data_IF_879714929062
#
_entry.id   IF_879714929062
#
_cell.length_a   1.000
_cell.length_b   1.000
_cell.length_c   1.000
_cell.angle_alpha   90.00
_cell.angle_beta   90.00
_cell.angle_gamma   90.00
#
_symmetry.space_group_name_H-M   'P 1'
#
loop_
_entity.id
_entity.type
_entity.pdbx_description
1 polymer ?
#
# COMPACT_ATOMS: atom_id res chain seq x y z
N UNK A 1 29.03 -20.67 12.16
CA UNK A 1 27.72 -19.97 11.97
C UNK A 1 27.59 -19.14 10.46
N UNK A 2 26.97 -18.72 9.31
CA UNK A 2 27.70 -18.36 8.28
C UNK A 2 26.56 -16.64 8.97
N UNK A 3 26.21 -16.43 9.81
CA UNK A 3 25.19 -14.99 10.27
C UNK A 3 25.85 -14.27 11.34
N UNK A 4 26.65 -13.03 11.19
CA UNK A 4 26.90 -12.24 12.18
C UNK A 4 25.92 -11.12 12.71
N UNK A 5 25.94 -11.20 13.96
CA UNK A 5 25.34 -10.17 14.51
C UNK A 5 26.06 -8.92 14.31
N UNK A 6 25.84 -7.89 13.80
CA UNK A 6 26.25 -6.46 13.43
C UNK A 6 26.20 -5.64 15.12
N UNK A 7 24.40 -5.62 15.32
CA UNK A 7 24.36 -4.46 16.06
C UNK A 7 22.98 -4.73 16.67
N UNK A 8 22.68 -4.82 17.59
CA UNK A 8 20.77 -4.82 18.51
C UNK A 8 21.01 -3.40 18.33
N UNK A 9 19.44 -3.81 17.38
CA UNK A 9 18.42 -2.62 17.39
C UNK A 9 17.50 -2.24 18.36
N UNK A 10 16.96 -1.34 18.61
CA UNK A 10 15.75 -0.77 19.50
C UNK A 10 14.85 -1.46 19.57
N UNK A 11 14.30 -2.06 20.72
CA UNK A 11 12.55 -2.98 19.98
C UNK A 11 11.80 -1.58 20.15
N UNK A 12 10.62 -1.84 18.97
CA UNK A 12 9.74 -1.02 18.70
C UNK A 12 9.05 0.10 19.90
N UNK A 13 8.94 -0.67 21.36
CA UNK A 13 8.58 0.12 22.23
C UNK A 13 9.22 1.12 22.58
N UNK A 14 10.28 0.80 22.82
CA UNK A 14 11.58 2.02 23.03
C UNK A 14 11.99 2.84 22.23
N UNK A 15 11.86 2.74 21.24
CA UNK A 15 11.87 3.31 19.81
C UNK A 15 10.63 4.58 19.90
N UNK A 16 9.54 3.83 19.89
CA UNK A 16 8.37 4.62 20.01
C UNK A 16 8.38 5.85 21.14
N UNK A 17 8.84 5.12 22.56
CA UNK A 17 8.88 5.92 23.50
C UNK A 17 10.01 7.27 23.57
N UNK A 18 11.10 7.33 22.34
CA UNK A 18 12.02 7.59 21.91
C UNK A 18 11.25 8.94 21.03
N UNK A 19 10.55 8.30 19.58
CA UNK A 19 9.91 9.27 18.73
C UNK A 19 8.28 8.96 19.37
N UNK A 20 7.75 9.53 20.79
CA UNK A 20 6.21 9.04 20.37
C UNK A 20 5.80 10.27 19.25
N UNK A 21 3.85 9.67 19.02
CA UNK A 21 3.63 10.25 17.77
C UNK A 21 2.75 11.63 18.77
N UNK A 22 2.75 12.60 18.34
CA UNK A 22 2.04 13.81 19.27
C UNK A 22 0.38 13.57 19.21
N UNK A 23 0.21 14.10 19.95
CA UNK A 23 -1.45 13.49 20.52
C UNK A 23 -2.69 14.47 19.36
N UNK A 24 -2.11 15.23 18.83
CA UNK A 24 -2.79 15.75 17.60
C UNK A 24 -2.96 14.62 16.25
N UNK A 25 -1.76 13.86 15.93
CA UNK A 25 -1.49 13.26 15.13
C UNK A 25 -2.58 12.25 15.29
N UNK A 26 -2.19 11.73 16.47
CA UNK A 26 -2.88 10.62 16.92
C UNK A 26 -4.63 10.60 16.49
N UNK A 27 -5.04 11.63 17.22
CA UNK A 27 -6.57 12.25 16.71
C UNK A 27 -6.98 12.16 15.29
N UNK A 28 -5.71 12.85 14.36
CA UNK A 28 -5.84 12.62 13.03
C UNK A 28 -5.84 11.24 12.71
N UNK A 29 -5.10 10.26 12.83
CA UNK A 29 -5.41 9.16 12.31
C UNK A 29 -6.56 8.29 12.96
N UNK A 30 -6.96 8.83 14.30
CA UNK A 30 -8.25 8.02 14.63
C UNK A 30 -9.55 8.43 13.65
N UNK A 31 -9.32 9.60 13.29
CA UNK A 31 -10.37 10.20 12.66
C UNK A 31 -10.35 9.30 10.87
N UNK A 32 -9.25 9.10 10.30
CA UNK A 32 -9.14 8.40 9.18
C UNK A 32 -9.29 7.00 8.64
N UNK A 33 -8.56 6.57 10.10
CA UNK A 33 -8.43 4.70 9.89
C UNK A 33 -10.42 4.96 10.25
N UNK A 34 -11.10 5.26 10.58
CA UNK A 34 -12.82 5.01 10.75
C UNK A 34 -13.59 5.36 9.34
N UNK A 35 -12.90 6.50 9.05
CA UNK A 35 -13.38 7.13 7.11
C UNK A 35 -12.67 6.17 6.46
N UNK A 36 -11.78 5.21 6.30
CA UNK A 36 -11.05 4.55 5.53
C UNK A 36 -12.48 2.94 5.68
N UNK A 37 -12.17 2.97 7.10
CA UNK A 37 -12.92 1.41 7.57
C UNK A 37 -14.15 2.11 6.71
N UNK A 38 -15.33 2.76 6.98
CA UNK A 38 -16.19 3.06 6.72
C UNK A 38 -16.21 2.65 5.15
N UNK A 39 -15.53 2.88 4.11
CA UNK A 39 -15.45 2.33 3.03
C UNK A 39 -15.55 0.93 2.76
N UNK A 40 -14.90 0.13 3.76
CA UNK A 40 -14.56 -1.12 3.32
C UNK A 40 -15.66 -2.04 3.80
N UNK A 41 -16.27 -1.23 4.97
CA UNK A 41 -17.00 -1.87 5.30
C UNK A 41 -19.14 -1.81 4.75
N UNK A 42 -18.86 -0.49 3.66
CA UNK A 42 -19.69 -0.26 3.00
C UNK A 42 -20.69 0.72 3.48
N UNK A 43 -20.70 1.59 4.41
CA UNK A 43 -20.83 2.45 5.35
C UNK A 43 -20.62 4.22 4.68
N UNK A 44 -19.78 4.21 3.85
CA UNK A 44 -19.37 5.33 3.10
C UNK A 44 -19.16 4.97 1.48
N UNK A 45 -19.89 5.53 0.41
CA UNK A 45 -20.30 5.12 -0.77
C UNK A 45 -18.52 6.08 -1.54
N UNK A 46 -17.74 6.12 -0.65
CA UNK A 46 -16.24 7.44 -1.07
C UNK A 46 -15.57 6.21 -1.76
N UNK A 47 -14.44 6.82 -2.77
CA UNK A 47 -13.94 5.83 -3.49
C UNK A 47 -12.35 6.03 -3.23
N UNK A 48 -11.96 5.64 -2.50
CA UNK A 48 -10.34 5.69 -2.04
C UNK A 48 -9.23 5.21 -3.19
N UNK A 49 -8.21 6.33 -3.05
CA UNK A 49 -6.99 6.40 -4.07
C UNK A 49 -5.77 6.41 -3.39
N UNK A 50 -5.19 5.27 -3.06
CA UNK A 50 -3.88 5.37 -2.48
C UNK A 50 -2.68 5.31 -3.89
N UNK A 51 -1.88 6.42 -3.41
CA UNK A 51 -1.48 7.04 -4.53
C UNK A 51 0.17 7.58 -3.95
N UNK A 52 1.18 7.08 -4.85
CA UNK A 52 2.43 7.94 -4.47
C UNK A 52 3.35 7.02 -5.11
N UNK A 53 5.07 7.71 -4.78
CA UNK A 53 6.00 7.07 -5.33
C UNK A 53 6.36 5.25 -5.40
N UNK A 54 6.64 4.99 -6.28
CA UNK A 54 6.61 3.44 -6.19
C UNK A 54 7.64 2.88 -4.87
N UNK A 55 8.12 3.52 -4.24
CA UNK A 55 9.30 3.60 -3.20
C UNK A 55 9.52 5.10 -2.59
N UNK A 56 9.53 4.97 -1.38
CA UNK A 56 9.95 6.30 -0.89
C UNK A 56 11.52 6.15 -0.56
N UNK A 57 12.06 7.26 -1.41
CA UNK A 57 13.80 7.41 -1.91
C UNK A 57 14.09 8.35 -0.56
N UNK A 58 13.53 9.53 -0.31
CA UNK A 58 13.89 10.58 -0.02
C UNK A 58 12.71 11.79 0.73
N UNK A 59 12.93 11.48 2.20
CA UNK A 59 11.42 12.73 2.93
C UNK A 59 11.10 13.78 2.22
N UNK A 60 12.30 14.84 1.52
CA UNK A 60 11.77 15.89 1.01
C UNK A 60 10.13 15.85 0.09
N UNK A 61 11.48 15.21 -0.86
CA UNK A 61 10.28 15.11 -2.65
C UNK A 61 9.08 14.07 -1.88
N UNK A 62 9.20 12.81 -1.15
CA UNK A 62 7.99 12.63 -0.15
C UNK A 62 6.74 13.58 0.13
N UNK A 63 7.38 14.26 1.39
CA UNK A 63 6.60 15.36 1.70
C UNK A 63 6.21 16.43 0.99
N UNK A 64 6.79 16.79 0.03
CA UNK A 64 6.41 18.09 -1.27
C UNK A 64 5.24 16.84 -2.11
N UNK A 65 5.25 15.52 -2.35
CA UNK A 65 4.28 15.37 -2.92
C UNK A 65 3.00 15.02 -2.18
N UNK A 66 3.46 14.81 -0.92
CA UNK A 66 1.82 14.73 -0.02
C UNK A 66 1.06 15.91 0.61
N UNK A 67 1.97 16.98 0.32
CA UNK A 67 1.63 18.33 0.71
C UNK A 67 0.49 19.00 -0.65
N UNK A 68 1.18 18.15 -2.15
CA UNK A 68 0.38 18.80 -3.26
C UNK A 68 -1.11 17.63 -2.91
N UNK A 69 -0.95 16.41 -2.87
CA UNK A 69 -2.35 15.76 -2.93
C UNK A 69 -2.93 16.33 -1.78
N UNK A 70 -2.38 16.86 -0.72
CA UNK A 70 -3.30 17.19 0.33
C UNK A 70 -4.46 18.67 -0.03
N UNK A 71 -3.58 19.41 -1.25
CA UNK A 71 -4.16 20.89 -1.74
C UNK A 71 -5.36 20.01 -2.87
N UNK A 72 -5.12 18.82 -3.55
CA UNK A 72 -5.93 18.23 -4.17
C UNK A 72 -7.08 17.27 -3.06
N UNK A 73 -6.73 17.21 -2.43
CA UNK A 73 -7.69 16.09 -1.30
C UNK A 73 -8.97 17.09 -1.21
N UNK A 74 -8.60 18.61 -0.47
CA UNK A 74 -9.48 19.42 -0.37
C UNK A 74 -10.49 19.60 -1.32
N UNK A 75 -10.17 19.68 -2.33
CA UNK A 75 -11.55 19.42 -3.35
C UNK A 75 -12.21 18.54 -4.19
N UNK A 76 -11.79 17.33 -3.56
CA UNK A 76 -12.14 16.26 -4.07
C UNK A 76 -12.90 15.23 -2.78
N UNK A 77 -12.31 15.54 -1.25
CA UNK A 77 -12.80 15.07 -0.38
C UNK A 77 -14.10 14.45 0.13
N UNK A 78 -15.06 14.77 -0.79
CA UNK A 78 -16.62 14.50 -0.45
C UNK A 78 -16.73 12.98 -1.57
N UNK A 79 -15.75 12.90 -2.34
CA UNK A 79 -16.10 12.06 -3.20
C UNK A 79 -14.81 10.94 -3.33
N UNK A 80 -13.77 11.44 -2.80
CA UNK A 80 -12.40 10.90 -2.48
C UNK A 80 -11.92 10.82 -1.12
N UNK A 81 -11.00 9.37 -1.07
CA UNK A 81 -10.38 9.06 0.16
C UNK A 81 -8.83 9.08 -0.03
N UNK A 82 -8.20 9.90 -0.09
CA UNK A 82 -7.17 10.11 -0.84
C UNK A 82 -5.62 9.37 0.19
N UNK A 83 -5.35 8.61 0.26
CA UNK A 83 -4.00 8.02 0.85
C UNK A 83 -2.96 7.63 0.61
N UNK A 84 -2.09 8.75 0.73
CA UNK A 84 -0.41 9.07 0.74
C UNK A 84 0.00 7.54 0.30
N UNK A 85 0.52 6.58 -0.53
CA UNK A 85 1.35 5.47 -0.92
C UNK A 85 3.08 6.02 -0.64
N UNK A 86 3.35 5.89 0.85
CA UNK A 86 4.95 6.19 0.78
C UNK A 86 5.13 4.89 1.66
N UNK A 87 5.81 3.43 0.42
CA UNK A 87 6.44 2.46 0.62
C UNK A 87 7.85 2.39 1.13
N UNK A 88 8.35 1.87 2.51
CA UNK A 88 9.30 2.45 3.32
C UNK A 88 10.27 0.96 2.28
N UNK A 89 10.10 0.38 2.20
CA UNK A 89 10.51 -1.00 1.44
C UNK A 89 10.38 -0.94 0.09
N UNK A 90 11.22 -1.74 -0.64
CA UNK A 90 11.07 -2.50 -1.69
C UNK A 90 11.88 -3.82 -1.74
N UNK A 91 10.45 -5.02 -2.15
CA UNK A 91 11.09 -6.31 -2.50
C UNK A 91 12.08 -6.42 -4.13
N UNK A 92 12.83 -7.53 -3.24
CA UNK A 92 14.22 -7.74 -4.33
C UNK A 92 14.03 -9.12 -5.03
N UNK A 93 13.55 -9.75 -5.91
CA UNK A 93 13.74 -11.02 -6.30
C UNK A 93 15.47 -11.47 -6.44
N UNK A 94 16.45 -10.87 -6.70
CA UNK A 94 17.66 -11.61 -6.71
C UNK A 94 18.63 -10.79 -5.34
N UNK A 95 18.19 -9.30 -4.59
CA UNK A 95 18.28 -9.42 -3.84
C UNK A 95 19.63 -7.82 -4.08
N UNK A 96 18.99 -7.23 -5.07
CA UNK A 96 20.21 -6.16 -5.88
C UNK A 96 19.55 -5.49 -5.89
N UNK A 97 20.25 -3.95 -6.01
CA UNK A 97 19.32 -2.89 -5.76
C UNK A 97 18.81 -2.37 -4.68
N UNK A 98 18.09 -0.88 -4.57
CA UNK A 98 17.80 -0.25 -3.39
C UNK A 98 16.68 -1.04 -2.83
N UNK A 99 16.57 -1.36 -1.19
CA UNK A 99 15.62 -1.88 -0.75
C UNK A 99 14.75 -1.23 -0.26
N UNK A 100 14.56 -0.08 -0.28
CA UNK A 100 13.75 1.13 0.31
C UNK A 100 14.36 1.81 1.48
N UNK A 101 13.76 2.85 1.82
CA UNK A 101 14.50 3.77 2.66
C UNK A 101 14.47 3.02 4.12
N UNK A 102 13.83 2.12 4.69
CA UNK A 102 14.11 1.64 5.85
C UNK A 102 15.57 0.83 6.19
N UNK A 103 16.06 -0.01 4.94
CA UNK A 103 17.27 -0.50 4.73
C UNK A 103 18.21 0.42 4.42
N UNK A 104 18.39 1.48 3.78
CA UNK A 104 19.06 2.72 3.06
C UNK A 104 18.28 3.87 2.94
N UNK A 105 18.47 4.63 3.97
CA UNK A 105 17.88 6.29 4.45
C UNK A 105 18.29 7.01 3.32
N UNK A 106 19.78 6.79 3.12
CA UNK A 106 20.43 8.12 1.49
C UNK A 106 20.61 6.61 0.62
N UNK A 107 19.98 7.01 -0.54
CA UNK A 107 20.46 5.57 -1.36
C UNK A 107 21.54 5.82 -1.92
N UNK A 108 22.56 6.82 -1.90
CA UNK A 108 24.00 7.17 -2.13
C UNK A 108 25.15 6.12 -1.00
N UNK A 109 24.35 6.11 0.66
CA UNK A 109 25.13 5.66 1.38
C UNK A 109 24.70 4.15 1.48
N UNK A 110 26.07 3.20 2.32
CA UNK A 110 26.22 2.22 2.70
C UNK A 110 24.74 1.82 3.49
N UNK A 111 24.33 0.88 3.60
CA UNK A 111 22.71 0.38 4.36
C UNK A 111 22.90 0.44 6.16
N UNK A 112 22.00 1.41 6.56
CA UNK A 112 21.99 1.91 7.38
C UNK A 112 20.11 1.60 8.12
N UNK A 113 20.31 -0.02 8.99
CA UNK A 113 18.74 -0.58 9.38
C UNK A 113 18.62 0.68 10.53
N UNK A 114 19.24 0.76 11.64
CA UNK A 114 18.79 1.94 12.79
C UNK A 114 18.61 3.30 12.03
N UNK A 115 18.83 3.85 11.42
CA UNK A 115 19.08 5.24 10.08
C UNK A 115 17.67 4.97 10.16
N UNK A 116 17.41 4.08 9.01
CA UNK A 116 16.46 3.92 8.25
C UNK A 116 15.37 3.74 8.98
N UNK A 117 15.08 3.15 10.13
CA UNK A 117 13.97 3.20 10.84
C UNK A 117 12.92 4.40 11.98
N UNK A 118 14.48 4.89 12.16
CA UNK A 118 14.34 6.53 12.26
C UNK A 118 13.57 7.05 11.07
N UNK A 119 14.21 6.88 9.90
CA UNK A 119 14.22 8.15 8.70
C UNK A 119 12.53 7.77 8.82
N UNK A 120 12.03 6.51 8.18
CA UNK A 120 10.93 6.31 8.26
C UNK A 120 9.65 6.61 8.65
N UNK A 121 9.92 6.50 10.48
CA UNK A 121 9.08 7.11 11.12
C UNK A 121 8.77 8.42 10.98
N UNK A 122 10.05 9.66 11.67
CA UNK A 122 9.83 10.62 11.01
C UNK A 122 9.25 11.04 10.22
N UNK A 123 9.69 10.41 9.03
CA UNK A 123 8.78 10.93 7.39
C UNK A 123 7.22 10.78 7.42
N UNK A 124 7.72 9.59 8.07
CA UNK A 124 5.20 9.42 8.23
C UNK A 124 4.53 10.56 9.06
N UNK A 125 5.22 10.92 10.31
CA UNK A 125 5.04 11.97 11.31
C UNK A 125 4.80 13.05 10.49
N UNK A 126 5.97 13.41 9.95
CA UNK A 126 5.65 14.92 9.29
C UNK A 126 4.96 14.90 7.80
N UNK A 127 4.98 13.69 7.37
CA UNK A 127 3.25 14.03 6.49
C UNK A 127 1.89 13.92 7.51
N UNK A 128 1.80 13.17 8.10
CA UNK A 128 0.72 13.61 8.46
C UNK A 128 0.79 15.21 9.33
N UNK A 129 1.40 15.65 10.06
CA UNK A 129 1.41 16.64 10.74
C UNK A 129 1.44 17.68 9.44
N UNK A 130 2.11 17.63 8.27
CA UNK A 130 2.09 19.03 7.48
C UNK A 130 0.59 18.74 6.42
N UNK A 131 -0.08 17.51 6.36
CA UNK A 131 -0.93 17.42 5.69
C UNK A 131 -2.74 17.04 5.76
N UNK A 132 -2.43 15.96 7.16
CA UNK A 132 -3.89 15.63 7.77
C UNK A 132 -4.05 14.72 7.03
N UNK A 133 -3.29 14.17 6.27
CA UNK A 133 -2.75 12.84 5.71
C UNK A 133 -2.22 11.49 6.17
N UNK A 134 -2.85 10.68 6.29
CA UNK A 134 -2.50 9.15 7.11
C UNK A 134 -2.29 8.11 5.63
N UNK A 135 -0.60 7.83 5.98
CA UNK A 135 -0.49 6.80 4.96
C UNK A 135 -0.65 5.39 4.68
N UNK A 136 -0.44 4.81 3.49
CA UNK A 136 -0.61 3.04 3.47
C UNK A 136 1.37 2.70 3.10
N UNK A 137 1.76 1.94 3.53
CA UNK A 137 3.09 1.44 3.28
C UNK A 137 2.89 -0.49 2.93
N UNK A 138 3.56 -1.03 2.72
CA UNK A 138 3.69 -2.23 1.98
C UNK A 138 4.58 -3.30 3.26
N UNK A 139 3.59 -3.98 4.18
CA UNK A 139 4.56 -4.67 5.16
C UNK A 139 5.29 -6.27 4.06
N UNK A 140 6.94 -5.60 3.99
CA UNK A 140 7.50 -6.84 3.71
C UNK A 140 7.86 -7.62 4.67
N UNK A 141 8.44 -7.21 5.85
CA UNK A 141 8.70 -8.01 7.24
C UNK A 141 8.07 -7.60 8.35
N UNK A 142 7.12 -8.52 8.45
CA UNK A 142 6.02 -8.29 9.81
C UNK A 142 6.75 -7.67 10.69
N UNK A 143 7.87 -7.73 10.95
CA UNK A 143 8.98 -7.62 12.34
C UNK A 143 9.18 -6.38 11.92
N UNK A 144 8.84 -5.58 11.01
CA UNK A 144 9.09 -4.38 10.91
C UNK A 144 8.16 -3.34 11.08
N UNK A 145 6.70 -4.02 10.82
CA UNK A 145 5.53 -3.52 11.10
C UNK A 145 5.60 -2.40 12.53
N UNK A 146 5.58 -2.97 13.31
CA UNK A 146 5.69 -2.71 15.02
C UNK A 146 6.62 -1.01 15.07
N UNK A 147 7.17 -1.25 14.14
CA UNK A 147 8.00 0.94 14.45
C UNK A 147 7.10 1.66 13.91
N UNK A 148 5.73 1.15 12.98
CA UNK A 148 4.79 2.17 12.24
C UNK A 148 3.43 2.01 12.60
N UNK A 149 3.18 1.15 13.76
CA UNK A 149 1.70 0.55 13.39
C UNK A 149 0.86 1.58 14.18
N UNK A 150 1.06 2.54 14.74
CA UNK A 150 0.59 3.92 14.95
C UNK A 150 0.51 4.53 14.67
N UNK A 151 1.05 4.74 13.14
CA UNK A 151 1.04 6.06 12.57
C UNK A 151 0.32 5.82 10.52
N UNK A 152 0.42 4.41 10.45
CA UNK A 152 0.00 3.70 9.13
C UNK A 152 -1.82 3.45 9.23
N UNK A 153 -2.38 3.51 8.29
CA UNK A 153 -3.80 3.59 8.16
C UNK A 153 -4.32 2.42 6.68
N UNK A 154 -3.53 1.92 5.95
CA UNK A 154 -3.53 1.23 5.20
C UNK A 154 -2.18 0.46 5.26
N UNK A 155 -2.52 -1.05 5.17
CA UNK A 155 -1.43 -1.72 4.75
C UNK A 155 -1.32 -2.65 3.99
N UNK A 156 -0.42 -3.01 2.80
CA UNK A 156 -0.56 -4.11 1.70
C UNK A 156 0.17 -4.84 2.29
N UNK A 157 0.13 -6.67 1.57
CA UNK A 157 0.52 -7.65 1.56
C UNK A 157 1.30 -7.99 -0.12
N UNK A 158 2.26 -7.70 -0.07
CA UNK A 158 3.39 -8.06 -1.63
C UNK A 158 2.39 -9.00 -1.94
N UNK A 159 2.62 -9.43 -3.54
CA UNK A 159 2.33 -10.01 -4.25
C UNK A 159 3.80 -11.48 -4.17
N UNK A 160 4.88 -11.32 -3.61
CA UNK A 160 5.95 -12.33 -3.00
C UNK A 160 5.77 -13.03 -1.37
N UNK A 161 5.07 -12.04 -0.65
CA UNK A 161 4.86 -12.17 0.02
C UNK A 161 3.39 -12.91 1.18
N UNK A 162 2.65 -12.98 0.31
CA UNK A 162 1.33 -12.84 0.23
C UNK A 162 0.80 -14.80 0.55
N UNK A 163 1.71 -15.53 0.30
CA UNK A 163 1.94 -16.81 0.30
C UNK A 163 2.35 -17.03 2.13
N UNK A 164 3.07 -16.59 2.43
CA UNK A 164 3.95 -16.24 3.70
C UNK A 164 2.95 -16.52 4.83
N UNK A 165 3.10 -17.50 5.82
CA UNK A 165 2.12 -17.76 6.94
C UNK A 165 1.95 -16.67 8.00
N UNK A 166 3.90 -16.32 8.17
CA UNK A 166 3.44 -15.35 8.88
C UNK A 166 3.10 -13.84 8.31
N UNK A 167 2.98 -13.43 7.27
CA UNK A 167 2.60 -12.21 6.95
C UNK A 167 1.12 -12.41 7.06
N UNK A 168 0.40 -13.82 6.73
CA UNK A 168 -0.78 -13.52 6.93
C UNK A 168 -1.85 -13.43 8.42
N UNK A 169 -0.68 -14.05 9.34
CA UNK A 169 -1.00 -14.23 10.87
C UNK A 169 -0.87 -12.75 11.32
N UNK A 170 -0.08 -12.42 10.94
CA UNK A 170 0.44 -10.65 11.54
C UNK A 170 -0.84 -9.47 10.53
N UNK A 171 -1.05 -10.25 9.28
CA UNK A 171 -2.44 -9.70 8.68
C UNK A 171 -3.48 -9.60 10.08
N UNK A 172 -4.29 -10.56 10.32
CA UNK A 172 -5.32 -10.78 11.59
C UNK A 172 -4.91 -9.99 12.60
N UNK A 173 -3.83 -9.56 12.80
CA UNK A 173 -3.42 -8.63 14.34
C UNK A 173 -3.89 -7.18 13.87
N UNK A 174 -3.99 -7.16 12.84
CA UNK A 174 -4.73 -5.25 12.82
C UNK A 174 -5.44 -4.87 12.44
N UNK A 175 -5.84 -3.55 12.86
CA UNK A 175 -7.06 -2.95 13.03
C UNK A 175 -7.56 -1.99 12.05
N UNK A 176 -6.59 -1.81 11.13
CA UNK A 176 -6.77 -1.14 9.88
C UNK A 176 -6.89 -1.88 8.58
N UNK A 177 -7.22 -1.91 7.23
CA UNK A 177 -7.48 -2.32 6.17
C UNK A 177 -6.11 -3.06 5.70
N UNK A 178 -5.82 -4.26 5.68
CA UNK A 178 -4.86 -4.90 5.14
C UNK A 178 -5.12 -5.59 3.63
N UNK A 179 -4.76 -4.97 2.78
CA UNK A 179 -4.92 -5.62 1.23
C UNK A 179 -4.05 -6.32 0.96
N UNK A 180 -4.58 -7.96 0.61
CA UNK A 180 -3.88 -8.64 -0.20
C UNK A 180 -3.57 -8.96 -1.39
N UNK A 181 -2.55 -8.85 -2.13
CA UNK A 181 -2.04 -8.30 -3.41
C UNK A 181 -2.19 -10.37 -4.12
N UNK A 182 -3.02 -10.46 -5.19
CA UNK A 182 -2.74 -11.33 -5.50
C UNK A 182 -1.28 -11.94 -6.16
N UNK A 183 -0.94 -12.75 -6.01
CA UNK A 183 0.45 -13.79 -6.40
C UNK A 183 1.24 -13.42 -7.70
N UNK A 184 2.48 -13.17 -7.84
CA UNK A 184 2.77 -12.67 -8.94
C UNK A 184 2.15 -13.79 -9.87
N UNK A 185 2.42 -15.01 -9.98
CA UNK A 185 1.38 -16.18 -10.63
C UNK A 185 -0.41 -15.36 -11.35
N UNK A 186 -0.36 -14.52 -10.58
CA UNK A 186 -2.03 -14.40 -10.62
C UNK A 186 -3.05 -15.08 -9.77
N UNK A 187 -2.42 -16.04 -9.37
CA UNK A 187 -3.39 -17.10 -8.67
C UNK A 187 -4.47 -16.02 -7.60
N UNK A 188 -5.61 -16.20 -7.94
CA UNK A 188 -6.91 -15.67 -7.10
C UNK A 188 -7.24 -16.57 -5.80
N UNK A 189 -7.37 -18.25 -6.31
CA UNK A 189 -7.60 -19.15 -5.30
C UNK A 189 -6.26 -18.56 -3.85
N UNK A 190 -5.11 -18.73 -3.97
CA UNK A 190 -4.10 -18.13 -3.10
C UNK A 190 -4.53 -16.83 -2.30
N UNK A 191 -4.54 -15.82 -2.94
CA UNK A 191 -5.18 -14.57 -2.82
C UNK A 191 -6.29 -14.56 -1.80
N UNK A 192 -7.32 -15.23 -2.03
CA UNK A 192 -8.72 -15.99 -1.29
C UNK A 192 -8.62 -16.32 -0.03
N UNK A 193 -7.66 -17.36 -0.04
CA UNK A 193 -7.24 -18.04 0.84
C UNK A 193 -6.24 -17.06 2.36
N UNK A 194 -5.56 -16.48 2.12
CA UNK A 194 -4.79 -15.39 2.50
C UNK A 194 -6.32 -14.15 2.95
N UNK A 195 -6.99 -13.78 2.46
CA UNK A 195 -8.16 -13.00 2.85
C UNK A 195 -8.32 -14.08 4.28
N UNK A 196 -8.90 -15.38 3.78
CA UNK A 196 -9.56 -15.94 4.86
C UNK A 196 -8.33 -15.98 6.12
N UNK A 197 -7.18 -16.34 6.35
CA UNK A 197 -6.35 -16.36 7.10
C UNK A 197 -6.42 -15.02 7.94
N UNK A 198 -6.22 -13.95 7.00
CA UNK A 198 -5.76 -12.40 7.49
C UNK A 198 -7.54 -12.49 8.67
N UNK A 199 -8.76 -12.91 8.04
CA UNK A 199 -9.93 -12.54 8.78
C UNK A 199 -10.12 -13.89 10.03
N UNK A 200 -9.22 -14.25 9.84
CA UNK A 200 -9.47 -15.23 10.93
C UNK A 200 -8.82 -14.75 12.27
N UNK A 201 -8.81 -16.11 13.40
CA UNK A 201 -8.22 -15.63 14.77
C UNK A 201 -7.20 -16.58 14.62
N UNK A 202 -5.71 -16.45 15.20
CA UNK A 202 -5.16 -17.21 15.61
C UNK A 202 -3.76 -17.47 16.97
N UNK A 203 -3.53 -17.92 16.97
CA UNK A 203 -2.24 -18.26 18.15
C UNK A 203 -1.05 -18.72 17.45
N UNK A 204 0.00 -17.72 17.48
CA UNK A 204 1.55 -18.31 17.25
C UNK A 204 2.68 -16.97 17.83
N UNK A 205 3.74 -17.72 17.48
CA UNK A 205 4.81 -16.77 18.02
C UNK A 205 5.26 -15.66 17.47
N UNK A 206 5.51 -14.31 17.41
CA UNK A 206 5.09 -13.13 17.10
C UNK A 206 6.32 -12.45 18.35
N UNK A 207 7.62 -11.71 17.72
CA UNK A 207 8.66 -11.34 18.76
C UNK A 207 8.84 -11.91 19.23
N UNK A 208 9.15 -12.91 20.04
CA UNK A 208 9.21 -13.97 20.82
C UNK A 208 8.04 -13.91 21.79
N UNK A 209 7.17 -13.59 21.55
CA UNK A 209 5.93 -13.81 22.66
C UNK A 209 4.77 -14.83 21.85
N UNK A 210 4.03 -15.23 22.96
CA UNK A 210 3.19 -16.12 22.11
C UNK A 210 1.62 -15.13 22.36
N UNK A 211 1.00 -15.10 20.89
CA UNK A 211 0.41 -13.74 20.75
C UNK A 211 -1.27 -14.42 20.50
N UNK A 212 -2.20 -14.06 20.75
CA UNK A 212 -3.21 -14.23 19.44
C UNK A 212 -3.93 -13.46 18.95
N UNK A 213 -4.36 -13.22 18.09
CA UNK A 213 -5.54 -12.54 17.24
C UNK A 213 -6.81 -12.56 17.00
N UNK A 214 -7.75 -11.95 16.93
CA UNK A 214 -8.93 -11.86 16.41
C UNK A 214 -9.30 -12.03 15.41
N UNK A 215 -8.51 -11.84 14.43
CA UNK A 215 -9.01 -11.76 13.29
C UNK A 215 -8.92 -10.16 12.46
N UNK A 216 -8.94 -9.99 11.27
CA UNK A 216 -8.74 -8.54 10.20
C UNK A 216 -10.21 -8.28 9.75
N UNK A 217 -11.26 -7.95 10.03
CA UNK A 217 -12.31 -8.27 9.17
C UNK A 217 -12.79 -7.25 7.77
N UNK A 218 -11.36 -6.18 7.95
CA UNK A 218 -11.02 -5.40 6.91
C UNK A 218 -10.01 -5.61 5.67
N UNK A 219 -9.43 -7.19 6.16
CA UNK A 219 -8.70 -7.81 5.22
C UNK A 219 -9.24 -8.02 3.65
N UNK A 220 -8.39 -7.51 2.55
CA UNK A 220 -9.24 -7.61 1.21
C UNK A 220 -8.48 -7.66 0.09
N UNK A 221 -8.89 -7.99 -1.07
CA UNK A 221 -8.10 -8.29 -1.77
C UNK A 221 -7.66 -7.05 -2.81
N UNK A 222 -6.47 -7.19 -3.58
CA UNK A 222 -5.57 -6.40 -4.33
C UNK A 222 -5.01 -7.25 -5.81
N UNK A 223 -5.98 -6.47 -6.50
CA UNK A 223 -5.83 -7.15 -8.06
C UNK A 223 -4.65 -6.28 -8.39
N UNK A 224 -3.10 -6.92 -8.51
CA UNK A 224 -2.47 -6.30 -9.70
C UNK A 224 -1.58 -6.90 -10.98
N UNK A 225 -2.62 -7.55 -11.37
CA UNK A 225 -2.34 -8.69 -12.64
C UNK A 225 -1.07 -9.77 -12.32
N UNK A 226 -0.95 -10.61 -13.36
CA UNK A 226 -0.04 -11.65 -13.31
C UNK A 226 0.71 -12.06 -14.32
N UNK A 227 1.84 -12.81 -14.13
CA UNK A 227 3.23 -13.82 -15.62
C UNK A 227 2.23 -14.81 -15.52
N UNK A 228 2.94 -15.31 -16.32
CA UNK A 228 2.39 -16.56 -16.59
C UNK A 228 3.61 -17.24 -16.90
N UNK A 229 3.59 -18.84 -16.58
CA UNK A 229 4.64 -19.78 -17.11
C UNK A 229 5.70 -19.27 -18.26
N UNK A 230 5.32 -18.41 -19.11
CA UNK A 230 5.73 -18.08 -20.54
C UNK A 230 6.40 -16.58 -20.12
N UNK A 231 6.16 -15.92 -19.03
CA UNK A 231 6.86 -14.41 -18.81
C UNK A 231 5.46 -13.57 -19.46
N UNK A 232 4.40 -13.94 -19.65
CA UNK A 232 3.46 -12.82 -20.60
C UNK A 232 2.98 -12.33 -19.46
N UNK A 233 2.82 -11.30 -19.59
CA UNK A 233 1.80 -10.14 -18.63
C UNK A 233 0.65 -10.51 -18.81
N UNK A 234 -0.44 -10.65 -18.15
CA UNK A 234 -1.91 -10.87 -17.65
C UNK A 234 -2.28 -10.00 -16.81
N UNK A 235 -3.33 -8.72 -17.19
CA UNK A 235 -4.09 -8.12 -16.58
C UNK A 235 -5.31 -9.03 -16.06
N UNK A 236 -5.53 -8.37 -14.72
CA UNK A 236 -7.00 -8.78 -13.89
C UNK A 236 -7.61 -7.85 -13.19
N UNK A 237 -8.17 -6.35 -14.46
CA UNK A 237 -9.00 -5.47 -13.91
C UNK A 237 -10.18 -5.19 -15.08
N UNK A 238 -10.24 -6.28 -16.10
CA UNK A 238 -11.12 -5.94 -16.51
C UNK A 238 -12.51 -6.87 -16.00
N UNK A 239 -13.90 -5.78 -16.82
CA UNK A 239 -15.21 -6.87 -16.32
C UNK A 239 -15.27 -8.00 -15.76
N UNK A 240 -14.97 -8.56 -16.88
CA UNK A 240 -14.82 -10.71 -16.15
C UNK A 240 -14.55 -10.69 -15.07
N UNK A 241 -12.85 -10.26 -14.81
CA UNK A 241 -11.74 -10.44 -14.11
C UNK A 241 -12.66 -9.84 -12.61
N UNK A 242 -13.50 -9.01 -12.09
CA UNK A 242 -14.12 -8.27 -11.47
C UNK A 242 -15.07 -8.54 -11.12
N UNK A 243 -16.47 -9.11 -12.07
CA UNK A 243 -16.99 -10.20 -11.94
C UNK A 243 -17.09 -11.41 -10.91
N UNK A 244 -15.99 -11.90 -11.92
CA UNK A 244 -15.22 -13.69 -10.98
C UNK A 244 -14.33 -12.96 -10.00
N UNK A 245 -14.03 -12.21 -9.28
CA UNK A 245 -14.02 -11.99 -8.06
C UNK A 245 -15.36 -11.63 -6.92
N UNK A 246 -15.93 -11.33 -7.40
CA UNK A 246 -17.60 -10.88 -7.20
C UNK A 246 -17.90 -12.13 -6.70
N UNK A 247 -17.88 -13.20 -7.32
CA UNK A 247 -18.41 -14.57 -7.37
C UNK A 247 -17.88 -15.25 -6.49
N UNK A 248 -16.08 -15.07 -6.75
CA UNK A 248 -15.62 -15.82 -5.00
C UNK A 248 -15.67 -15.20 -3.99
N UNK A 249 -16.19 -13.79 -3.74
CA UNK A 249 -16.36 -13.52 -2.30
C UNK A 249 -17.82 -14.00 -2.12
N UNK A 250 -18.60 -14.31 -3.03
CA UNK A 250 -20.25 -14.58 -2.83
C UNK A 250 -19.74 -16.59 -1.91
N UNK A 251 -18.86 -17.12 -2.59
CA UNK A 251 -19.00 -18.23 -2.35
C UNK A 251 -17.96 -18.55 -0.92
N UNK A 252 -17.29 -17.27 -1.06
CA UNK A 252 -16.30 -17.96 0.29
C UNK A 252 -16.90 -17.12 1.53
N UNK A 253 -17.46 -16.99 1.71
CA UNK A 253 -18.12 -16.14 2.66
C UNK A 253 -17.72 -14.84 3.67
N UNK A 254 -16.77 -14.52 3.56
CA UNK A 254 -15.83 -13.30 3.82
C UNK A 254 -16.31 -12.12 4.49
N UNK A 255 -15.86 -11.54 5.08
CA UNK A 255 -16.99 -10.42 5.68
C UNK A 255 -16.34 -9.14 4.46
N UNK A 256 -17.27 -8.37 4.70
CA UNK A 256 -16.57 -6.83 3.99
C UNK A 256 -16.07 -7.26 2.18
N UNK A 257 -16.68 -7.80 1.48
CA UNK A 257 -16.17 -8.07 0.74
C UNK A 257 -15.83 -6.79 -0.25
N UNK A 258 -14.49 -6.61 -0.57
CA UNK A 258 -13.37 -5.45 -1.17
C UNK A 258 -12.56 -5.54 -2.65
N UNK A 259 -12.34 -5.05 -3.15
CA UNK A 259 -10.98 -4.89 -3.85
C UNK A 259 -10.51 -3.66 -4.19
N UNK A 260 -9.28 -3.41 -3.96
CA UNK A 260 -8.38 -2.16 -4.59
C UNK A 260 -7.86 -2.90 -5.81
N UNK A 261 -7.96 -1.97 -7.08
CA UNK A 261 -7.02 -2.24 -8.25
C UNK A 261 -5.85 -1.69 -8.06
N UNK A 262 -4.76 -2.33 -8.52
CA UNK A 262 -3.69 -1.93 -8.17
C UNK A 262 -3.40 -1.87 -10.00
N UNK A 263 -3.47 -0.46 -10.36
CA UNK A 263 -3.30 -0.12 -12.36
C UNK A 263 -1.98 -0.18 -12.71
N UNK A 264 -1.12 -0.63 -12.08
CA UNK A 264 0.08 -0.31 -12.33
C UNK A 264 0.91 -2.16 -12.39
N UNK A 265 2.22 -2.63 -11.74
CA UNK A 265 2.43 -3.59 -12.09
C UNK A 265 2.13 -4.35 -13.67
N UNK A 266 1.95 -5.81 -13.26
CA UNK A 266 1.36 -6.67 -14.84
C UNK A 266 0.01 -5.88 -14.89
N UNK A 267 -1.01 -5.32 -13.85
CA UNK A 267 -1.85 -4.43 -14.86
C UNK A 267 -1.41 -4.04 -15.96
N UNK A 268 -0.43 -2.90 -16.07
CA UNK A 268 0.04 -1.78 -16.74
C UNK A 268 1.19 -2.48 -17.75
N UNK A 269 0.96 -3.95 -17.45
CA UNK A 269 2.82 -4.36 -17.90
C UNK A 269 3.76 -3.58 -17.98
N UNK A 270 3.66 -3.06 -16.79
CA UNK A 270 4.77 -1.85 -16.14
C UNK A 270 5.04 -0.55 -17.23
N UNK A 271 4.30 -0.41 -18.00
CA UNK A 271 3.83 0.75 -18.77
C UNK A 271 2.84 2.20 -18.19
N UNK A 272 3.39 3.28 -16.93
CA UNK A 272 2.81 3.56 -16.04
C UNK A 272 1.99 4.45 -16.47
N UNK A 273 1.91 4.66 -17.80
CA UNK A 273 0.86 6.04 -18.58
C UNK A 273 -0.36 4.92 -18.64
N UNK A 274 -0.11 4.32 -18.82
CA UNK A 274 -1.45 2.84 -19.04
C UNK A 274 -2.32 2.81 -17.51
N UNK A 275 -1.72 3.69 -16.82
CA UNK A 275 -2.74 3.75 -15.06
C UNK A 275 -3.66 4.66 -15.50
N UNK A 276 -3.72 5.70 -16.09
CA UNK A 276 -4.61 6.87 -16.34
C UNK A 276 -5.82 5.93 -17.43
N UNK A 277 -5.71 4.64 -18.07
CA UNK A 277 -6.68 4.37 -19.32
C UNK A 277 -7.23 3.16 -18.53
N UNK A 278 -6.47 2.65 -17.94
CA UNK A 278 -7.03 1.40 -16.04
C UNK A 278 -7.91 2.15 -15.27
N UNK A 279 -7.48 3.31 -14.69
CA UNK A 279 -8.35 3.90 -14.07
C UNK A 279 -9.98 4.27 -14.23
N UNK A 280 -9.88 4.60 -15.83
CA UNK A 280 -11.31 4.97 -16.31
C UNK A 280 -11.89 3.86 -16.53
N UNK A 281 -11.30 2.68 -17.23
CA UNK A 281 -12.12 0.59 -17.75
C UNK A 281 -12.49 0.55 -16.50
N UNK A 282 -12.21 0.50 -14.86
CA UNK A 282 -12.45 -0.11 -14.12
C UNK A 282 -13.57 1.10 -13.39
N UNK A 283 -13.70 2.34 -13.54
CA UNK A 283 -14.89 3.19 -12.95
C UNK A 283 -15.82 3.00 -14.10
N UNK A 284 -15.77 2.75 -15.21
CA UNK A 284 -16.68 2.47 -16.33
C UNK A 284 -17.37 1.16 -15.59
N UNK A 285 -16.80 0.31 -15.44
CA UNK A 285 -17.04 -1.31 -15.23
C UNK A 285 -17.72 -1.09 -13.93
N UNK A 286 -17.45 -0.23 -12.60
CA UNK A 286 -17.99 0.13 -11.63
C UNK A 286 -19.28 0.87 -11.56
N UNK A 287 -19.40 1.98 -12.93
CA UNK A 287 -20.38 2.43 -13.10
C UNK A 287 -21.73 1.37 -13.85
N UNK A 288 -21.27 0.69 -14.58
CA UNK A 288 -22.06 -0.49 -15.38
C UNK A 288 -22.88 -1.47 -14.26
N UNK A 289 -22.32 -1.75 -13.46
CA UNK A 289 -22.59 -3.14 -12.96
C UNK A 289 -22.44 -3.17 -10.98
N UNK A 290 -23.88 -3.48 -10.49
CA UNK A 290 -24.05 -3.05 -9.09
C UNK A 290 -22.64 -3.99 -8.14
N UNK A 291 -22.53 -5.17 -8.52
CA UNK A 291 -21.78 -5.81 -7.76
C UNK A 291 -20.77 -5.41 -8.38
N UNK A 292 -19.82 -5.04 -8.96
CA UNK A 292 -18.42 -4.80 -9.14
C UNK A 292 -18.24 -3.10 -8.53
N UNK A 293 -19.60 -2.43 -8.71
CA UNK A 293 -19.87 -0.85 -7.81
C UNK A 293 -19.27 -1.14 -6.13
N UNK A 294 -20.26 -2.22 -5.82
CA UNK A 294 -19.98 -2.33 -4.15
C UNK A 294 -19.06 -3.17 -3.94
N UNK A 295 -18.18 -4.03 -5.03
CA UNK A 295 -16.48 -4.63 -4.70
C UNK A 295 -15.79 -3.94 -5.06
N UNK A 296 -15.29 -3.27 -5.50
CA UNK A 296 -14.16 -2.28 -5.96
C UNK A 296 -13.76 -0.63 -5.07
N UNK A 297 -13.56 -0.58 -4.13
CA UNK A 297 -13.80 0.25 -3.37
C UNK A 297 -12.85 1.52 -3.75
N UNK A 298 -11.30 0.78 -4.24
CA UNK A 298 -10.39 1.99 -4.95
C UNK A 298 -9.44 1.57 -5.65
N UNK A 299 -8.59 2.37 -5.77
CA UNK A 299 -7.56 2.16 -7.43
C UNK A 299 -6.02 2.39 -6.10
N UNK A 300 -5.29 1.42 -6.79
CA UNK A 300 -3.59 1.93 -6.02
C UNK A 300 -2.97 2.58 -7.60
N UNK A 301 -2.36 3.60 -7.29
CA UNK A 301 -1.23 3.92 -8.25
C UNK A 301 -0.28 4.69 -8.30
N UNK A 302 0.54 4.58 -9.29
CA UNK A 302 2.35 4.61 -8.52
C UNK A 302 2.49 5.97 -9.41
N UNK A 303 2.62 6.76 -8.65
CA UNK A 303 2.81 8.43 -9.22
C UNK A 303 4.15 9.07 -8.02
N UNK A 304 4.48 9.67 -8.73
CA UNK A 304 5.51 11.09 -8.22
C UNK A 304 5.43 12.18 -8.69
N UNK A 305 6.55 13.37 -8.29
CA UNK A 305 6.74 14.60 -8.52
C UNK A 305 7.17 14.64 -10.33
N UNK A 306 8.53 13.47 -10.82
CA UNK A 306 8.52 13.73 -12.04
C UNK A 306 7.88 12.32 -12.31
N UNK A 307 7.83 12.17 -14.01
CA UNK A 307 7.53 10.97 -14.76
C UNK A 307 8.50 9.87 -14.91
N UNK A 308 7.84 9.00 -15.35
CA UNK A 308 9.24 7.71 -14.98
C UNK A 308 10.15 7.16 -13.98
N UNK A 309 11.28 6.87 -14.58
CA UNK A 309 12.28 6.56 -13.43
C UNK A 309 13.64 6.87 -13.72
N UNK A 310 14.31 6.65 -12.94
CA UNK A 310 16.40 6.97 -13.16
C UNK A 310 16.59 5.94 -12.35
N UNK A 311 18.32 6.40 -12.57
CA UNK A 311 19.43 5.14 -11.87
C UNK A 311 19.62 6.05 -10.63
N UNK A 312 20.35 5.22 -9.67
CA UNK A 312 20.54 6.13 -8.71
C UNK A 312 22.11 6.41 -9.18
N UNK A 313 22.55 8.27 -9.12
CA UNK A 313 23.56 8.66 -9.19
C UNK A 313 23.85 9.95 -8.20
N UNK A 314 24.98 10.75 -8.69
CA UNK A 314 25.31 12.01 -7.52
C UNK A 314 24.35 13.12 -8.35
N UNK A 315 23.84 13.01 -9.13
CA UNK A 315 22.95 14.05 -10.16
C UNK A 315 21.52 13.58 -10.27
N UNK A 316 21.33 13.10 -9.17
CA UNK A 316 18.96 12.60 -9.20
C UNK A 316 18.51 13.80 -9.66
N UNK A 317 17.10 13.26 -10.48
CA UNK A 317 16.37 14.73 -9.92
C UNK A 317 15.31 14.31 -8.59
N UNK A 318 15.06 15.67 -7.71
CA UNK A 318 14.40 15.00 -6.94
C UNK A 318 12.90 14.49 -7.19
N UNK A 319 12.41 13.80 -6.14
CA UNK A 319 11.13 13.05 -6.84
C UNK A 319 10.70 12.76 -7.94
N UNK A 320 11.86 11.88 -8.43
CA UNK A 320 11.73 11.33 -9.82
C UNK A 320 12.10 9.81 -9.51
N UNK A 321 11.40 8.56 -9.64
CA UNK A 321 11.28 7.72 -9.08
C UNK A 321 12.94 6.60 -9.53
N UNK A 322 13.86 6.59 -8.57
CA UNK A 322 14.72 5.13 -8.58
C UNK A 322 14.45 3.77 -8.37
N UNK A 323 13.26 3.36 -8.51
CA UNK A 323 12.79 2.34 -8.59
C UNK A 323 11.95 1.90 -9.88
N UNK A 324 10.68 1.36 -9.74
CA UNK A 324 9.87 1.46 -11.18
C UNK A 324 9.45 2.60 -11.80
N UNK A 325 8.84 3.06 -13.04
CA UNK A 325 8.85 4.16 -12.99
C UNK A 325 7.42 4.27 -13.06
N UNK A 326 6.92 6.04 -12.57
CA UNK A 326 5.70 6.30 -11.92
C UNK A 326 5.19 7.46 -13.07
N UNK A 327 3.62 7.59 -12.97
CA UNK A 327 2.99 8.79 -13.26
C UNK A 327 3.91 10.20 -12.81
N UNK A 328 3.81 11.46 -13.66
CA UNK A 328 4.25 12.65 -13.14
C UNK A 328 3.16 13.35 -12.14
N UNK A 329 3.51 14.38 -11.41
CA UNK A 329 2.33 14.92 -10.75
C UNK A 329 1.43 15.54 -11.52
N UNK A 330 1.78 16.29 -12.87
CA UNK A 330 0.64 17.02 -13.86
C UNK A 330 -0.08 15.90 -14.16
N UNK A 331 -0.49 14.66 -14.84
CA UNK A 331 -1.83 13.84 -14.71
C UNK A 331 -2.08 13.22 -13.63
N UNK A 332 -1.11 13.06 -12.97
CA UNK A 332 -1.88 12.40 -11.43
C UNK A 332 -2.77 13.72 -10.90
N UNK A 333 -2.53 14.50 -11.25
CA UNK A 333 -3.61 16.13 -10.03
C UNK A 333 -4.81 15.66 -11.29
N UNK A 334 -4.31 15.42 -12.94
CA UNK A 334 -5.96 15.92 -13.81
C UNK A 334 -6.89 14.45 -13.40
N UNK A 335 -5.53 13.40 -13.24
CA UNK A 335 -6.43 11.85 -13.14
C UNK A 335 -7.18 11.70 -11.51
N UNK A 336 -6.75 12.71 -10.81
CA UNK A 336 -7.78 12.26 -9.66
C UNK A 336 -8.63 13.33 -9.59
N UNK A 337 -8.95 14.63 -9.88
CA UNK A 337 -9.95 15.12 -10.61
C UNK A 337 -10.89 14.27 -11.35
N UNK A 338 -10.69 13.79 -12.33
CA UNK A 338 -11.55 12.54 -13.11
C UNK A 338 -11.82 11.70 -12.53
N UNK A 339 -11.05 11.38 -11.54
CA UNK A 339 -11.67 10.29 -11.00
C UNK A 339 -13.03 10.32 -9.58
N UNK A 340 -12.74 11.39 -8.92
CA UNK A 340 -14.11 12.68 -8.25
C UNK A 340 -15.23 12.42 -9.07
N UNK A 341 -14.96 12.72 -10.25
CA UNK A 341 -15.87 13.07 -11.36
C UNK A 341 -17.01 11.85 -11.66
N UNK A 342 -16.38 10.71 -11.68
CA UNK A 342 -17.21 9.68 -12.10
C UNK A 342 -16.80 8.32 -11.39
N UNK A 343 -16.36 8.75 -9.64
CA UNK A 343 -16.36 6.97 -8.74
C UNK A 343 -17.82 7.91 -7.93
#
# INVERSE_FOLDING_TARGET
>A
MSMTINKELPNPVALKAEFPVPEHIKKIKATRDKEIAAVFRGESDKFLVIVGPCSADNEESVCEYTRRLARVNEQVKDRLILIPRIYTNKPRTTGEGYKGMLHQPDPDKAPDLLGGIIAIRKMHMRAIEETGLTCADEMLYPENRSYLDDLLSYEAIGARSVENQQHRLTASSMDIPAGMKNPTSGDLAVMMNSIKAAQSAHNFIYRGCDVTTTGNPLAHAILRGGVDKYGTTIPNYHYEDLKRLASLYEESGLENPACIVDVNHSNSGKKFKEQIRIVSEVLHSRSYDPAIHKLVKGVMIESYLFEGAQKICPEMIHGKSITDPCLGWEDTEKLLYSIAEKA
#
